data_IF_585210052395
#
_entry.id   IF_585210052395
#
_cell.length_a   1.000
_cell.length_b   1.000
_cell.length_c   1.000
_cell.angle_alpha   90.00
_cell.angle_beta   90.00
_cell.angle_gamma   90.00
#
_symmetry.space_group_name_H-M   'P 1'
#
loop_
_entity.id
_entity.type
_entity.pdbx_description
1 polymer ?
#
# COMPACT_ATOMS: atom_id res chain seq x y z
N UNK A 1 1.63 -18.36 9.45
CA UNK A 1 3.01 -18.37 9.11
C UNK A 1 3.52 -19.55 9.26
N UNK A 2 3.25 -20.07 8.17
CA UNK A 2 4.66 -21.61 7.89
C UNK A 2 5.88 -21.11 8.81
N UNK A 3 6.06 -22.10 9.31
CA UNK A 3 7.01 -21.34 10.45
C UNK A 3 8.68 -22.07 9.74
N UNK A 4 8.72 -22.54 8.26
CA UNK A 4 9.63 -22.40 8.19
C UNK A 4 10.31 -21.63 6.75
N UNK A 5 9.42 -20.95 6.80
CA UNK A 5 9.39 -19.96 5.09
C UNK A 5 10.61 -19.06 5.79
N UNK A 6 11.66 -18.65 5.12
CA UNK A 6 12.76 -17.95 5.28
C UNK A 6 12.86 -16.88 3.83
N UNK A 7 12.63 -15.81 4.64
CA UNK A 7 12.76 -14.69 3.38
C UNK A 7 14.02 -14.44 2.89
N UNK A 8 14.87 -14.79 3.12
CA UNK A 8 16.54 -15.14 2.46
C UNK A 8 16.22 -16.16 1.52
N UNK A 9 15.32 -17.06 1.34
CA UNK A 9 15.35 -18.10 0.13
C UNK A 9 14.46 -18.06 -0.90
N UNK A 10 14.08 -17.30 -1.43
CA UNK A 10 12.86 -16.84 -2.19
C UNK A 10 13.45 -17.72 -4.11
N UNK A 11 14.40 -17.72 -3.82
CA UNK A 11 15.16 -18.27 -5.20
C UNK A 11 14.77 -19.34 -5.76
N UNK A 12 13.96 -20.65 -5.46
CA UNK A 12 13.50 -21.26 -5.70
C UNK A 12 12.01 -21.35 -6.57
N UNK A 13 11.23 -20.29 -5.82
CA UNK A 13 9.93 -20.20 -6.47
C UNK A 13 10.11 -19.06 -7.47
N UNK A 14 11.23 -18.50 -7.96
CA UNK A 14 11.68 -18.07 -9.13
C UNK A 14 12.22 -18.98 -10.15
N UNK A 15 12.20 -20.03 -10.40
CA UNK A 15 12.37 -20.64 -11.48
C UNK A 15 11.13 -21.54 -11.54
N UNK A 16 10.13 -21.09 -11.32
CA UNK A 16 8.83 -21.26 -11.92
C UNK A 16 8.49 -20.42 -12.58
N UNK A 17 9.03 -19.18 -12.83
CA UNK A 17 8.62 -18.17 -13.94
C UNK A 17 9.21 -18.73 -15.22
N UNK A 18 8.20 -18.26 -16.58
CA UNK A 18 8.78 -18.31 -17.40
C UNK A 18 9.66 -16.93 -17.95
N UNK A 19 9.52 -15.91 -17.26
CA UNK A 19 10.29 -14.88 -17.44
C UNK A 19 10.72 -14.32 -16.34
N UNK A 20 11.96 -13.28 -16.05
CA UNK A 20 12.51 -12.69 -15.28
C UNK A 20 11.07 -12.06 -14.14
N UNK A 21 11.18 -11.89 -12.91
CA UNK A 21 9.54 -10.58 -12.47
C UNK A 21 10.16 -9.10 -12.64
N UNK A 22 8.99 -8.86 -12.94
CA UNK A 22 9.55 -7.08 -13.21
C UNK A 22 9.79 -6.53 -11.82
N UNK A 23 9.55 -7.08 -10.55
CA UNK A 23 10.75 -6.48 -9.19
C UNK A 23 10.66 -7.48 -8.33
N UNK A 24 11.51 -7.70 -7.82
CA UNK A 24 12.04 -8.52 -6.38
C UNK A 24 11.67 -7.47 -5.38
N UNK A 25 10.59 -7.58 -4.82
CA UNK A 25 10.51 -6.57 -3.13
C UNK A 25 11.61 -7.56 -2.05
N UNK A 26 11.89 -6.71 -1.04
CA UNK A 26 12.88 -7.14 -0.39
C UNK A 26 12.83 -5.99 0.55
N UNK A 27 11.74 -6.34 1.87
CA UNK A 27 11.68 -5.52 3.13
C UNK A 27 12.24 -6.09 3.94
N UNK A 28 13.07 -6.07 5.51
CA UNK A 28 13.53 -6.65 6.37
C UNK A 28 12.79 -8.03 6.66
N UNK A 29 11.67 -8.35 6.97
CA UNK A 29 10.76 -8.95 6.91
C UNK A 29 9.87 -9.79 6.11
N UNK A 30 10.25 -9.31 5.09
CA UNK A 30 8.72 -9.65 3.27
C UNK A 30 9.51 -9.12 2.22
N UNK A 31 9.78 -10.97 1.63
CA UNK A 31 10.56 -10.75 0.07
C UNK A 31 9.30 -10.97 -0.75
N UNK A 32 9.34 -10.89 -1.50
CA UNK A 32 8.32 -11.03 -2.56
C UNK A 32 8.76 -10.96 -3.81
N UNK A 33 7.66 -11.18 -4.97
CA UNK A 33 7.65 -11.04 -6.62
C UNK A 33 6.47 -10.83 -6.91
N UNK A 34 5.98 -9.92 -8.18
CA UNK A 34 4.98 -10.30 -9.17
C UNK A 34 5.33 -11.42 -9.97
N UNK A 35 4.58 -12.42 -10.62
CA UNK A 35 5.05 -13.45 -11.00
C UNK A 35 3.58 -13.91 -12.18
N UNK A 36 3.71 -14.10 -13.35
CA UNK A 36 2.85 -14.83 -14.59
C UNK A 36 2.92 -15.99 -14.47
N UNK A 37 1.73 -17.04 -13.86
CA UNK A 37 1.87 -18.59 -13.99
C UNK A 37 1.07 -19.23 -13.97
N UNK A 38 0.92 -20.40 -14.53
CA UNK A 38 -0.53 -21.14 -14.84
C UNK A 38 -1.13 -21.94 -13.65
N UNK A 39 -2.16 -21.98 -13.28
CA UNK A 39 -2.89 -22.13 -12.22
C UNK A 39 -2.11 -23.87 -11.39
N UNK A 40 -2.11 -24.80 -12.50
CA UNK A 40 -1.18 -25.78 -11.98
C UNK A 40 0.04 -25.61 -11.03
N UNK A 41 0.78 -24.59 -11.65
CA UNK A 41 2.14 -23.93 -11.32
C UNK A 41 1.69 -23.10 -9.80
N UNK A 42 0.93 -22.65 -9.47
CA UNK A 42 0.60 -21.54 -8.24
C UNK A 42 0.42 -22.67 -7.46
N UNK A 43 -0.23 -23.66 -7.26
CA UNK A 43 0.14 -24.49 -6.51
C UNK A 43 0.78 -25.40 -6.03
N UNK A 44 2.18 -25.24 -7.05
CA UNK A 44 3.43 -26.07 -6.98
C UNK A 44 4.20 -24.98 -5.97
N UNK A 45 4.49 -23.60 -6.45
CA UNK A 45 4.69 -22.53 -5.83
C UNK A 45 4.34 -22.57 -4.80
N UNK A 46 3.28 -22.71 -3.88
CA UNK A 46 2.36 -22.32 -3.20
C UNK A 46 2.65 -23.59 -2.03
N UNK A 47 3.16 -24.54 -2.10
CA UNK A 47 3.50 -25.30 -1.17
C UNK A 47 5.23 -25.31 -1.16
N UNK A 48 5.66 -24.72 -1.63
CA UNK A 48 6.96 -24.55 -1.20
C UNK A 48 7.42 -24.27 0.49
N UNK A 49 7.97 -24.51 0.93
CA UNK A 49 8.43 -24.42 2.04
C UNK A 49 9.21 -22.55 2.87
N UNK A 50 9.73 -22.31 1.63
CA UNK A 50 10.19 -21.05 1.70
C UNK A 50 8.82 -19.61 1.02
N UNK A 51 7.84 -20.56 0.25
CA UNK A 51 6.75 -19.78 0.33
C UNK A 51 5.53 -19.53 1.13
N UNK A 52 5.48 -18.32 1.69
CA UNK A 52 4.15 -18.18 2.79
C UNK A 52 3.12 -18.27 2.24
N UNK A 53 2.89 -17.51 1.25
CA UNK A 53 1.40 -16.93 0.17
C UNK A 53 1.64 -16.83 -1.06
N UNK A 54 0.84 -17.22 -1.74
CA UNK A 54 0.79 -16.68 -2.93
C UNK A 54 -0.64 -15.88 -3.12
N UNK A 55 -0.65 -14.63 -3.40
CA UNK A 55 -2.06 -13.81 -4.08
C UNK A 55 -2.26 -13.60 -5.13
N UNK A 56 -3.57 -13.57 -6.07
CA UNK A 56 -3.82 -12.82 -6.88
C UNK A 56 -3.53 -11.59 -6.62
N UNK A 57 -3.13 -10.75 -8.02
CA UNK A 57 -2.82 -9.84 -8.51
C UNK A 57 -4.77 -9.10 -8.90
N UNK A 58 -4.75 -7.71 -7.90
CA UNK A 58 -5.94 -7.43 -7.72
C UNK A 58 -6.33 -6.20 -8.06
N UNK A 59 -7.08 -5.43 -8.59
CA UNK A 59 -7.61 -3.59 -8.91
C UNK A 59 -7.81 -3.60 -8.06
N UNK A 60 -7.56 -2.63 -6.99
CA UNK A 60 -8.06 -1.56 -6.04
C UNK A 60 -8.44 -0.31 -6.77
N UNK A 61 -9.59 0.09 -6.86
CA UNK A 61 -10.00 1.09 -7.18
C UNK A 61 -10.84 2.52 -6.01
N UNK A 62 -10.95 3.80 -6.37
CA UNK A 62 -11.41 4.56 -5.91
C UNK A 62 -12.60 4.90 -5.83
N UNK A 63 -13.50 4.90 -4.96
CA UNK A 63 -15.18 4.54 -4.88
C UNK A 63 -15.45 6.08 -5.78
N UNK A 64 -16.45 6.42 -6.86
CA UNK A 64 -16.71 7.15 -7.34
C UNK A 64 -16.15 8.52 -7.35
N UNK A 65 -16.00 9.63 -8.15
CA UNK A 65 -15.37 10.73 -7.39
C UNK A 65 -17.04 11.43 -7.07
N UNK A 66 -17.34 12.00 -6.08
CA UNK A 66 -18.65 12.12 -5.25
C UNK A 66 -17.99 13.86 -4.91
N UNK A 67 -18.03 14.95 -5.55
CA UNK A 67 -18.16 16.44 -5.99
C UNK A 67 -18.66 16.72 -5.02
N UNK A 68 -18.40 17.46 -3.54
CA UNK A 68 -19.51 18.26 -2.51
C UNK A 68 -19.36 19.63 -2.92
N UNK A 69 -20.02 20.11 -3.63
CA UNK A 69 -19.58 22.00 -3.87
C UNK A 69 -20.12 22.37 -2.30
N UNK A 70 -19.62 23.59 -2.06
CA UNK A 70 -19.26 24.53 -0.58
C UNK A 70 -19.08 23.15 0.22
N UNK A 71 -17.98 22.32 0.54
CA UNK A 71 -17.81 21.80 1.52
C UNK A 71 -17.15 22.74 2.41
N UNK A 72 -17.23 22.90 3.55
CA UNK A 72 -16.38 23.22 4.42
C UNK A 72 -16.64 22.26 5.94
N UNK A 73 -15.98 22.54 7.01
CA UNK A 73 -14.12 22.07 6.51
C UNK A 73 -13.60 21.38 7.85
N UNK A 74 -13.56 19.82 8.05
CA UNK A 74 -13.83 19.61 8.91
C UNK A 74 -12.88 19.51 9.87
N UNK A 75 -11.73 20.16 9.69
CA UNK A 75 -10.45 20.87 10.67
C UNK A 75 -10.87 21.52 12.06
N UNK A 76 -11.95 22.35 11.81
CA UNK A 76 -13.04 23.31 12.67
C UNK A 76 -12.85 22.21 14.07
N UNK A 77 -13.89 21.08 13.50
CA UNK A 77 -14.25 20.01 14.32
C UNK A 77 -13.14 19.56 15.20
N UNK A 78 -11.74 19.34 14.74
CA UNK A 78 -10.83 18.63 15.13
C UNK A 78 -10.24 19.57 16.08
N UNK A 79 -10.15 20.78 15.81
CA UNK A 79 -9.70 21.70 17.03
C UNK A 79 -10.22 22.07 17.84
N UNK A 80 -11.53 22.24 17.85
CA UNK A 80 -12.71 22.88 18.67
C UNK A 80 -13.73 21.63 19.19
N UNK A 81 -13.82 22.07 21.10
CA UNK A 81 -14.85 20.99 21.32
C UNK A 81 -16.15 21.27 20.72
N UNK A 82 -16.55 22.55 21.04
CA UNK A 82 -17.99 23.73 20.55
C UNK A 82 -18.12 23.81 19.27
N UNK A 83 -19.26 23.78 19.30
CA UNK A 83 -19.80 23.79 17.60
C UNK A 83 -20.05 25.44 17.36
N UNK A 84 -20.11 25.48 16.34
CA UNK A 84 -20.08 26.62 15.78
C UNK A 84 -18.38 27.62 15.07
N UNK A 85 -17.73 27.00 15.29
CA UNK A 85 -16.15 27.67 15.21
C UNK A 85 -16.19 27.53 13.31
N UNK A 86 -15.19 28.73 13.05
CA UNK A 86 -14.98 28.37 11.63
C UNK A 86 -13.84 28.70 11.15
N UNK A 87 -12.32 28.71 12.70
CA UNK A 87 -11.30 28.85 12.68
C UNK A 87 -10.24 27.51 12.72
N UNK A 88 -9.11 27.13 12.43
CA UNK A 88 -8.74 26.28 12.73
C UNK A 88 -7.17 26.55 13.88
N UNK A 89 -7.44 25.61 14.73
CA UNK A 89 -6.16 25.71 15.86
C UNK A 89 -5.16 24.94 15.71
N UNK A 90 -3.80 24.96 15.75
CA UNK A 90 -3.02 24.18 15.13
C UNK A 90 -1.77 24.80 15.71
N UNK A 91 -0.57 24.35 16.41
CA UNK A 91 0.75 25.11 16.66
C UNK A 91 1.17 24.97 15.36
N UNK A 92 2.18 26.22 14.89
CA UNK A 92 2.43 26.39 13.78
C UNK A 92 4.20 25.46 13.77
N UNK A 93 4.10 24.80 14.33
CA UNK A 93 5.57 23.31 14.50
C UNK A 93 4.66 22.44 14.09
N UNK A 94 3.44 22.65 14.00
CA UNK A 94 2.94 20.94 13.77
C UNK A 94 3.49 20.86 12.47
N UNK A 95 3.61 19.60 12.38
CA UNK A 95 4.13 18.27 10.72
C UNK A 95 5.92 19.07 10.75
N UNK A 96 6.80 19.30 11.63
CA UNK A 96 7.69 19.68 11.40
C UNK A 96 8.42 18.18 11.90
N UNK A 97 9.47 18.31 11.03
CA UNK A 97 10.56 16.94 11.32
C UNK A 97 9.73 15.51 10.63
N UNK A 98 8.26 15.87 10.20
CA UNK A 98 7.69 14.72 9.99
C UNK A 98 7.57 14.29 8.58
N UNK A 99 7.03 13.09 8.05
CA UNK A 99 7.35 12.94 6.74
C UNK A 99 5.80 12.14 6.87
N UNK A 100 4.67 12.41 5.78
CA UNK A 100 3.46 12.35 5.04
C UNK A 100 3.84 11.59 3.89
N UNK A 101 3.37 10.02 3.64
CA UNK A 101 3.38 9.65 2.36
C UNK A 101 1.79 8.92 2.16
N UNK A 102 1.40 9.78 0.69
CA UNK A 102 -0.29 9.52 0.41
C UNK A 102 -0.01 8.26 -0.72
N UNK A 103 -0.63 7.53 -0.62
CA UNK A 103 -0.83 6.62 -1.48
C UNK A 103 -1.95 6.80 -2.29
N UNK A 104 -2.29 7.68 -3.65
CA UNK A 104 -3.32 7.67 -4.16
C UNK A 104 -2.96 7.59 -6.11
N UNK A 105 -3.86 8.22 -6.98
CA UNK A 105 -3.59 8.66 -8.26
C UNK A 105 -3.01 9.47 -8.30
N UNK A 106 -2.12 10.23 -7.61
CA UNK A 106 -1.27 11.37 -7.37
C UNK A 106 -1.61 12.66 -6.69
N UNK A 107 -0.88 13.78 -7.00
CA UNK A 107 -0.72 14.95 -6.38
C UNK A 107 -0.71 16.05 -7.77
N UNK A 108 -1.87 16.79 -7.38
CA UNK A 108 -1.20 18.59 -8.73
C UNK A 108 -0.37 19.43 -7.66
N UNK A 109 0.65 19.37 -8.34
CA UNK A 109 1.91 19.93 -7.61
C UNK A 109 1.97 21.73 -7.76
N UNK A 110 0.97 22.02 -8.88
CA UNK A 110 0.63 23.46 -9.25
C UNK A 110 -0.41 24.00 -8.66
N UNK A 111 -1.60 23.32 -7.98
CA UNK A 111 -2.54 23.78 -6.86
C UNK A 111 -1.98 25.14 -6.72
N UNK A 112 -3.56 26.47 -7.06
CA UNK A 112 -2.87 27.79 -6.07
C UNK A 112 -3.84 28.02 -4.95
#
# INVERSE_FOLDING_TARGET
MKSEANPKHLDEALLFLGHPPRYIYDFDNCKGFPGEMRDETVDRVNALPNVEMVLNDTFVQIADYVAQNNAAWGLSRISHIDTGHDTYIFDGSSGADTCVHVIDSDILIEHL
#
